data_IF_850268037452
#
_entry.id   IF_850268037452
#
_cell.length_a   1.000
_cell.length_b   1.000
_cell.length_c   1.000
_cell.angle_alpha   90.00
_cell.angle_beta   90.00
_cell.angle_gamma   90.00
#
_symmetry.space_group_name_H-M   'P 1'
#
loop_
_entity.id
_entity.type
_entity.pdbx_description
1 polymer ?
#
# COMPACT_ATOMS: atom_id res chain seq x y z
N UNK A 1 20.33 -21.36 18.10
CA UNK A 1 19.89 -21.45 16.81
C UNK A 1 18.36 -21.28 16.48
N UNK A 2 17.83 -22.22 17.66
CA UNK A 2 16.38 -22.48 17.80
C UNK A 2 15.14 -20.95 18.38
N UNK A 3 16.09 -20.28 19.01
CA UNK A 3 15.47 -18.54 19.33
C UNK A 3 15.50 -17.77 18.55
N UNK A 4 16.34 -17.51 17.86
CA UNK A 4 16.27 -16.80 16.61
C UNK A 4 15.45 -17.36 15.71
N UNK A 5 14.92 -18.21 15.37
CA UNK A 5 13.53 -18.93 14.53
C UNK A 5 12.46 -18.67 15.15
N UNK A 6 12.55 -18.63 16.58
CA UNK A 6 11.39 -18.59 17.04
C UNK A 6 10.92 -17.12 17.51
N UNK A 7 12.03 -16.35 17.26
CA UNK A 7 11.28 -14.75 16.99
C UNK A 7 11.24 -14.28 15.79
N UNK A 8 11.73 -15.07 15.14
CA UNK A 8 11.55 -14.63 13.37
C UNK A 8 10.02 -15.26 13.05
N UNK A 9 9.72 -16.56 13.79
CA UNK A 9 8.27 -17.27 13.80
C UNK A 9 7.12 -16.82 14.47
N UNK A 10 6.24 -16.24 14.39
CA UNK A 10 5.66 -15.19 14.78
C UNK A 10 5.11 -15.59 16.52
N UNK A 11 5.32 -15.10 17.70
CA UNK A 11 4.89 -15.96 18.34
C UNK A 11 3.32 -16.36 18.95
N UNK A 12 2.83 -15.11 18.20
CA UNK A 12 1.42 -14.84 18.33
C UNK A 12 0.44 -15.37 17.08
N UNK A 13 1.28 -15.77 16.13
CA UNK A 13 0.79 -16.70 14.95
C UNK A 13 1.08 -17.91 14.75
N UNK A 14 0.06 -18.86 14.62
CA UNK A 14 0.74 -20.09 14.47
C UNK A 14 1.57 -20.54 12.98
N UNK A 15 2.31 -21.64 13.18
CA UNK A 15 3.00 -21.73 12.70
C UNK A 15 2.96 -22.30 11.11
N UNK A 16 1.74 -22.50 10.77
CA UNK A 16 1.23 -23.19 9.66
C UNK A 16 0.76 -21.64 8.66
N UNK A 17 0.24 -20.31 9.63
CA UNK A 17 0.24 -19.07 8.44
C UNK A 17 1.46 -18.80 8.15
N UNK A 18 2.34 -18.95 8.37
CA UNK A 18 3.62 -18.42 7.89
C UNK A 18 3.90 -18.17 6.05
N UNK A 19 3.53 -19.78 5.59
CA UNK A 19 3.85 -20.28 3.85
C UNK A 19 2.14 -19.32 3.13
N UNK A 20 1.25 -19.13 4.07
CA UNK A 20 0.35 -18.30 3.53
C UNK A 20 0.87 -16.67 3.51
N UNK A 21 1.36 -16.51 4.45
CA UNK A 21 1.76 -14.90 4.66
C UNK A 21 2.54 -14.42 3.38
N UNK A 22 3.84 -15.62 3.29
CA UNK A 22 4.87 -15.53 2.31
C UNK A 22 4.07 -15.35 1.38
N UNK A 23 3.37 -16.35 0.53
CA UNK A 23 2.66 -16.62 -0.64
C UNK A 23 1.89 -14.95 -0.46
N UNK A 24 1.10 -14.83 0.69
CA UNK A 24 0.33 -13.28 0.49
C UNK A 24 1.26 -12.24 -0.38
N UNK A 25 2.63 -11.99 0.25
CA UNK A 25 3.71 -11.07 0.10
C UNK A 25 4.54 -11.17 -1.54
N UNK A 26 4.80 -12.47 -1.26
CA UNK A 26 4.95 -12.70 -3.11
C UNK A 26 4.02 -12.59 -4.54
N UNK A 27 2.84 -13.07 -4.43
CA UNK A 27 1.74 -12.75 -4.70
C UNK A 27 1.24 -10.89 -5.35
N UNK A 28 1.46 -10.15 -3.81
CA UNK A 28 1.74 -8.79 -3.50
C UNK A 28 3.06 -8.23 -4.51
N UNK A 29 4.08 -8.74 -4.69
CA UNK A 29 5.15 -8.38 -4.98
C UNK A 29 4.68 -8.52 -6.90
N UNK A 30 4.48 -9.88 -7.43
CA UNK A 30 4.03 -10.17 -8.49
C UNK A 30 3.17 -8.75 -9.13
N UNK A 31 2.06 -8.35 -8.02
CA UNK A 31 0.99 -7.79 -8.69
C UNK A 31 2.00 -6.22 -9.07
N UNK A 32 2.68 -5.72 -7.71
CA UNK A 32 3.78 -4.22 -7.65
C UNK A 32 4.74 -4.56 -8.53
N UNK A 33 5.37 -5.27 -9.25
CA UNK A 33 6.26 -5.83 -10.55
C UNK A 33 5.62 -5.81 -11.79
N UNK A 34 4.25 -5.94 -11.70
CA UNK A 34 3.87 -6.20 -13.20
C UNK A 34 2.91 -5.13 -12.88
N UNK A 35 1.84 -4.40 -12.75
CA UNK A 35 1.75 -3.49 -13.10
C UNK A 35 2.33 -1.86 -12.30
N UNK A 36 3.54 -2.27 -11.43
CA UNK A 36 3.70 -0.65 -11.10
C UNK A 36 3.63 -0.45 -10.00
N UNK A 37 2.16 -0.55 -8.95
CA UNK A 37 1.38 0.25 -8.04
C UNK A 37 0.61 -1.15 -7.33
N UNK A 38 -0.03 -1.18 -6.18
CA UNK A 38 -0.78 -2.32 -5.88
C UNK A 38 -0.54 -2.84 -4.91
N UNK A 39 1.07 -2.70 -4.60
CA UNK A 39 1.52 -3.73 -2.98
C UNK A 39 0.38 -3.64 -2.17
N UNK A 40 0.09 -2.86 -1.46
CA UNK A 40 -0.43 -2.36 -0.21
C UNK A 40 -2.04 -2.95 -0.15
N UNK A 41 -2.66 -2.99 -1.16
CA UNK A 41 -3.71 -2.90 -1.49
C UNK A 41 -3.56 -4.99 -1.58
N UNK A 42 -3.19 -5.63 -2.39
CA UNK A 42 -2.81 -6.59 -2.54
C UNK A 42 -2.51 -7.21 -1.51
N UNK A 43 -1.33 -6.95 -0.73
CA UNK A 43 -0.92 -7.13 0.67
C UNK A 43 -2.04 -7.23 2.16
N UNK A 44 -2.97 -6.65 2.12
CA UNK A 44 -4.12 -6.15 2.89
C UNK A 44 -5.15 -7.05 2.73
N UNK A 45 -5.97 -7.22 1.10
CA UNK A 45 -6.17 -7.87 0.52
C UNK A 45 -6.56 -9.58 1.41
N UNK A 46 -5.25 -9.89 1.03
CA UNK A 46 -5.01 -11.60 1.37
C UNK A 46 -4.59 -11.80 2.55
N UNK A 47 -3.69 -11.07 3.42
CA UNK A 47 -3.38 -10.79 4.61
C UNK A 47 -4.97 -10.76 5.73
N UNK A 48 -5.85 -10.14 5.45
CA UNK A 48 -6.55 -9.63 6.33
C UNK A 48 -7.51 -11.03 6.27
N UNK A 49 -7.27 -11.68 5.33
CA UNK A 49 -8.81 -13.00 5.43
C UNK A 49 -7.97 -14.03 6.72
N UNK A 50 -6.56 -13.86 6.91
CA UNK A 50 -5.87 -14.93 8.08
C UNK A 50 -5.42 -13.92 9.85
N UNK A 51 -5.38 -13.02 9.45
CA UNK A 51 -4.85 -11.96 10.60
C UNK A 51 -5.04 -10.59 10.77
N UNK A 52 -5.23 -10.21 11.87
CA UNK A 52 -5.99 -9.03 11.71
C UNK A 52 -5.17 -7.63 11.30
N UNK A 53 -5.74 -6.78 11.23
CA UNK A 53 -5.23 -5.53 10.26
C UNK A 53 -4.12 -5.02 10.57
N UNK A 54 -4.31 -4.29 12.07
CA UNK A 54 -2.97 -3.89 12.72
C UNK A 54 -1.76 -4.96 12.76
N UNK A 55 -1.70 -6.58 12.87
CA UNK A 55 -0.90 -7.12 12.41
C UNK A 55 -0.14 -6.65 10.99
N UNK A 56 -0.85 -6.72 10.44
CA UNK A 56 -0.94 -6.78 8.83
C UNK A 56 -0.39 -5.38 8.13
N UNK A 57 -0.87 -4.61 8.68
CA UNK A 57 0.05 -3.12 8.59
C UNK A 57 1.49 -3.05 9.21
N UNK A 58 1.36 -3.55 10.48
CA UNK A 58 2.84 -3.93 10.61
C UNK A 58 3.78 -4.48 9.78
N UNK A 59 3.58 -5.53 9.47
CA UNK A 59 4.00 -6.49 8.85
C UNK A 59 4.20 -5.97 7.40
N UNK A 60 3.52 -4.83 6.57
CA UNK A 60 3.74 -4.65 5.43
C UNK A 60 5.29 -3.10 5.44
N UNK A 61 5.18 -2.75 6.86
CA UNK A 61 5.98 -1.60 6.79
C UNK A 61 7.42 -1.73 5.97
N UNK A 62 8.26 -2.91 6.32
CA UNK A 62 9.28 -2.47 5.59
C UNK A 62 9.17 -3.32 4.25
N UNK A 63 8.40 -4.01 3.57
CA UNK A 63 7.91 -4.43 1.75
C UNK A 63 7.51 -3.19 1.61
N UNK A 64 6.46 -1.94 1.78
CA UNK A 64 6.53 -0.81 1.45
C UNK A 64 7.70 -0.22 1.59
N UNK A 65 8.53 0.38 2.23
CA UNK A 65 9.44 1.16 2.31
C UNK A 65 10.25 0.94 0.93
N UNK A 66 10.87 -0.32 1.15
CA UNK A 66 11.75 -0.95 0.08
C UNK A 66 11.11 -0.67 -1.09
N UNK A 67 10.09 -1.28 -1.76
CA UNK A 67 9.60 -1.15 -3.47
C UNK A 67 9.29 0.17 -3.37
N UNK A 68 8.76 1.11 -2.89
CA UNK A 68 8.78 2.75 -3.54
C UNK A 68 9.95 3.16 -2.91
N UNK A 69 11.07 3.34 -2.53
CA UNK A 69 12.78 3.31 -2.73
C UNK A 69 12.90 3.20 -3.50
N UNK A 70 13.02 1.49 -4.19
CA UNK A 70 13.09 1.14 -5.54
C UNK A 70 12.54 1.97 -6.64
N UNK A 71 11.43 2.28 -6.52
CA UNK A 71 10.24 3.06 -7.58
C UNK A 71 11.38 4.20 -8.08
N UNK A 72 11.15 5.19 -6.75
CA UNK A 72 11.23 6.69 -6.70
C UNK A 72 13.01 6.67 -7.35
N UNK A 73 13.80 5.65 -6.81
CA UNK A 73 15.10 5.64 -7.40
C UNK A 73 15.52 5.52 -8.82
N UNK A 74 14.55 4.53 -9.78
CA UNK A 74 14.57 4.23 -10.63
C UNK A 74 13.78 5.42 -11.76
N UNK A 75 13.03 6.12 -11.10
CA UNK A 75 12.29 7.38 -12.22
C UNK A 75 13.70 8.57 -12.33
N UNK A 76 13.68 8.33 -13.80
CA UNK A 76 14.62 9.48 -14.22
C UNK A 76 14.11 11.25 -13.84
N UNK A 77 12.24 11.06 -13.66
CA UNK A 77 11.93 12.60 -13.54
C UNK A 77 11.84 13.13 -12.01
N UNK A 78 12.65 12.28 -11.07
CA UNK A 78 12.12 12.23 -9.57
C UNK A 78 12.57 13.51 -8.64
N UNK A 79 13.24 14.36 -9.39
CA UNK A 79 13.47 15.97 -8.75
C UNK A 79 12.38 16.40 -9.48
N UNK A 80 12.07 16.22 -10.58
CA UNK A 80 10.70 17.98 -11.03
C UNK A 80 9.67 17.06 -10.25
N UNK A 81 9.48 16.04 -10.49
CA UNK A 81 8.07 15.88 -9.59
C UNK A 81 7.74 15.73 -8.06
N UNK A 82 9.45 15.58 -7.65
CA UNK A 82 9.54 16.16 -5.93
C UNK A 82 9.17 17.59 -5.89
N UNK A 83 9.55 17.80 -6.50
CA UNK A 83 9.53 19.55 -6.45
C UNK A 83 8.15 19.94 -7.30
N UNK A 84 7.41 19.53 -7.85
CA UNK A 84 5.93 19.55 -8.29
C UNK A 84 4.73 19.26 -7.56
N UNK A 85 5.32 18.35 -6.74
CA UNK A 85 4.39 17.85 -5.74
C UNK A 85 4.74 17.65 -4.43
N UNK A 86 5.57 18.49 -3.66
CA UNK A 86 5.65 18.97 -2.27
C UNK A 86 4.77 19.13 -1.54
N UNK A 87 3.99 19.92 -2.05
CA UNK A 87 3.03 20.23 -1.23
C UNK A 87 1.59 19.16 -0.49
N UNK A 88 1.40 18.50 -1.64
CA UNK A 88 0.68 17.23 -2.22
C UNK A 88 1.64 16.00 -0.62
N UNK A 89 2.92 15.57 -0.70
CA UNK A 89 3.70 15.06 -0.24
C UNK A 89 3.33 15.85 1.54
N UNK A 90 3.66 16.95 1.84
CA UNK A 90 3.39 17.09 3.05
C UNK A 90 2.45 17.19 3.82
N UNK A 91 1.26 17.21 2.84
CA UNK A 91 0.12 16.86 3.30
C UNK A 91 -0.26 15.30 3.85
N UNK A 92 0.12 14.64 2.54
CA UNK A 92 0.32 12.95 3.09
C UNK A 92 1.03 12.79 4.13
N UNK A 93 1.96 13.15 4.12
CA UNK A 93 2.79 12.63 5.70
C UNK A 93 2.22 13.06 6.66
N UNK A 94 1.64 14.36 6.84
CA UNK A 94 1.01 14.92 8.11
C UNK A 94 -0.26 14.09 8.44
N UNK A 95 -1.05 13.64 7.36
CA UNK A 95 -2.16 13.05 7.47
C UNK A 95 -2.31 11.82 7.86
N UNK A 96 -0.76 11.17 7.28
CA UNK A 96 -0.56 9.39 7.27
C UNK A 96 -0.21 9.55 9.01
N UNK A 97 0.90 10.16 9.26
CA UNK A 97 1.45 10.62 10.88
C UNK A 97 0.30 10.60 12.03
N UNK A 98 -1.14 11.36 11.90
CA UNK A 98 -1.26 11.88 12.45
C UNK A 98 -2.57 10.51 12.62
N UNK A 99 -3.00 10.28 11.58
CA UNK A 99 -4.13 8.92 11.24
C UNK A 99 -3.38 7.61 12.37
N UNK A 100 -1.95 7.48 11.53
CA UNK A 100 -1.38 6.27 12.42
C UNK A 100 -0.71 6.13 13.79
N UNK A 101 -0.89 7.66 14.25
CA UNK A 101 -0.06 7.70 15.51
C UNK A 101 -1.09 6.95 16.76
N UNK A 102 -2.60 7.31 15.67
CA UNK A 102 -3.66 6.60 17.24
C UNK A 102 -4.39 5.26 16.38
N UNK A 103 -3.73 4.57 16.28
CA UNK A 103 -4.27 3.27 15.35
C UNK A 103 -4.78 2.30 15.94
N UNK A 104 -3.95 2.55 17.11
CA UNK A 104 -3.98 1.44 18.45
C UNK A 104 -5.27 1.57 19.22
N UNK A 105 -5.98 3.08 18.96
CA UNK A 105 -7.26 2.91 19.77
C UNK A 105 -8.34 2.98 18.62
N UNK A 106 -8.19 3.01 17.58
CA UNK A 106 -9.43 2.81 16.58
C UNK A 106 -9.96 0.80 16.31
N UNK A 107 -11.26 1.21 17.00
CA UNK A 107 -10.93 -0.47 16.90
C UNK A 107 -11.70 -1.18 14.90
N UNK A 108 -11.10 -2.41 15.10
CA UNK A 108 -10.46 -3.51 14.04
C UNK A 108 -11.66 -3.23 12.86
N UNK A 109 -12.81 -2.95 13.12
CA UNK A 109 -13.98 -2.98 12.23
C UNK A 109 -13.70 -1.61 11.36
N UNK A 110 -13.22 -0.41 12.07
CA UNK A 110 -12.95 1.19 11.21
C UNK A 110 -12.22 0.64 10.60
N UNK A 111 -10.86 -0.34 10.93
CA UNK A 111 -9.69 -0.60 9.93
C UNK A 111 -9.96 -1.67 8.68
N UNK A 112 -11.06 -2.49 9.08
CA UNK A 112 -11.37 -3.01 8.19
C UNK A 112 -12.20 -2.60 6.89
N UNK A 113 -13.04 -1.96 7.66
CA UNK A 113 -13.89 -1.14 6.51
C UNK A 113 -13.74 -0.26 5.59
N UNK A 114 -12.38 0.44 6.58
CA UNK A 114 -11.16 1.67 5.61
C UNK A 114 -10.19 1.00 4.59
N UNK A 115 -9.88 -0.49 4.80
CA UNK A 115 -9.00 -1.15 3.96
C UNK A 115 -10.09 -1.60 2.57
N UNK A 116 -11.14 -2.24 2.99
CA UNK A 116 -12.04 -2.68 2.06
C UNK A 116 -13.11 -1.30 0.65
N UNK A 117 -12.65 -0.58 1.34
CA UNK A 117 -13.35 1.26 1.25
C UNK A 117 -12.02 1.79 -0.19
N UNK A 118 -10.41 1.38 0.83
CA UNK A 118 -9.46 1.90 -0.39
C UNK A 118 -9.41 0.73 -1.47
N UNK A 119 -9.66 -0.09 -1.21
CA UNK A 119 -9.56 -1.17 -2.18
C UNK A 119 -10.65 -1.46 -3.64
N UNK A 120 -11.83 -0.84 -3.06
CA UNK A 120 -13.08 -0.72 -3.74
C UNK A 120 -12.62 0.74 -5.06
N UNK A 121 -12.54 1.92 -4.20
CA UNK A 121 -12.33 3.03 -4.65
C UNK A 121 -11.22 2.89 -5.68
N UNK A 122 -10.35 2.06 -5.46
CA UNK A 122 -9.02 1.62 -6.34
C UNK A 122 -9.30 1.19 -7.31
N UNK A 123 -10.07 -0.15 -7.30
CA UNK A 123 -10.46 -0.79 -8.01
C UNK A 123 -11.54 -0.24 -8.91
N UNK A 124 -12.49 0.02 -8.27
CA UNK A 124 -13.77 0.96 -9.38
C UNK A 124 -12.88 2.18 -10.47
N UNK A 125 -11.89 2.85 -9.68
CA UNK A 125 -11.25 4.12 -10.43
C UNK A 125 -10.50 3.90 -11.77
N UNK A 126 -9.70 2.44 -11.41
CA UNK A 126 -8.55 1.54 -12.91
C UNK A 126 -9.38 1.08 -13.42
N UNK A 127 -10.77 0.67 -13.39
CA UNK A 127 -11.60 -0.58 -14.07
C UNK A 127 -12.49 0.59 -15.06
N UNK A 128 -12.80 1.17 -14.77
CA UNK A 128 -13.81 2.79 -15.12
C UNK A 128 -13.39 3.52 -15.88
N UNK A 129 -12.07 4.29 -15.16
CA UNK A 129 -11.33 5.41 -15.35
C UNK A 129 -11.71 6.59 -15.25
N UNK A 130 -12.15 6.44 -14.15
CA UNK A 130 -12.96 7.67 -13.23
C UNK A 130 -12.24 8.89 -13.03
N UNK A 131 -12.52 10.26 -13.65
CA UNK A 131 -11.59 11.10 -14.04
C UNK A 131 -12.65 12.22 -12.90
N UNK A 132 -11.88 12.58 -11.97
CA UNK A 132 -12.36 13.89 -11.44
C UNK A 132 -11.97 15.18 -12.25
N UNK A 133 -12.80 16.27 -11.88
CA UNK A 133 -12.21 17.52 -12.82
C UNK A 133 -11.58 18.35 -11.88
N UNK A 134 -10.64 17.93 -12.15
CA UNK A 134 -9.13 18.49 -10.99
C UNK A 134 -8.35 19.31 -11.62
N UNK A 135 -8.17 20.56 -11.10
CA UNK A 135 -7.39 21.49 -11.39
C UNK A 135 -5.79 21.42 -11.03
N UNK A 136 -5.14 21.86 -11.50
CA UNK A 136 -4.03 22.73 -10.93
C UNK A 136 -3.81 22.88 -9.56
N UNK A 137 -4.77 23.99 -9.40
CA UNK A 137 -4.79 24.63 -8.17
C UNK A 137 -4.16 24.04 -6.70
N UNK A 138 -3.32 24.42 -5.57
CA UNK A 138 -2.55 23.88 -4.80
C UNK A 138 -3.76 23.29 -3.75
N UNK A 139 -5.01 23.60 -3.83
CA UNK A 139 -6.33 23.06 -2.58
C UNK A 139 -6.23 21.82 -3.11
N UNK A 140 -6.01 21.50 -4.44
CA UNK A 140 -6.79 19.64 -4.80
C UNK A 140 -5.15 19.22 -4.77
N UNK A 141 -3.89 19.37 -4.48
CA UNK A 141 -3.09 18.38 -3.84
C UNK A 141 -3.26 18.78 -2.39
N UNK A 142 -3.53 19.34 -1.80
CA UNK A 142 -3.97 19.80 0.23
C UNK A 142 -5.02 18.50 -0.31
N UNK A 143 -6.47 18.58 -0.96
CA UNK A 143 -7.79 17.50 -0.43
C UNK A 143 -7.58 16.78 -0.41
N UNK A 144 -6.45 16.17 -1.74
CA UNK A 144 -6.21 14.69 -2.09
C UNK A 144 -5.68 14.25 -1.46
N UNK A 145 -4.59 15.25 -0.76
CA UNK A 145 -3.17 14.64 0.11
C UNK A 145 -3.88 14.05 1.60
N UNK A 146 -4.88 15.02 1.72
CA UNK A 146 -5.50 14.55 3.34
C UNK A 146 -6.38 13.52 3.57
N UNK A 147 -7.01 13.26 2.13
CA UNK A 147 -7.79 12.34 1.76
C UNK A 147 -6.88 11.03 1.80
N UNK A 148 -6.34 11.23 1.03
CA UNK A 148 -4.92 9.99 1.14
C UNK A 148 -4.07 9.70 1.74
N UNK A 149 -3.59 10.61 2.89
CA UNK A 149 -3.03 9.89 4.18
C UNK A 149 -4.15 9.64 5.30
N UNK A 150 -5.48 10.12 5.36
CA UNK A 150 -6.51 9.35 6.53
C UNK A 150 -6.01 7.88 5.90
N UNK A 151 -6.85 7.60 4.81
CA UNK A 151 -7.02 6.63 3.98
C UNK A 151 -5.75 5.46 4.09
N UNK A 152 -4.39 6.01 3.96
CA UNK A 152 -3.19 5.13 4.68
C UNK A 152 -2.84 5.15 5.68
N UNK A 153 -3.06 6.19 6.77
CA UNK A 153 -3.06 5.88 8.41
C UNK A 153 -4.10 4.31 8.26
N UNK A 154 -4.99 5.11 7.83
CA UNK A 154 -6.26 3.62 8.73
C UNK A 154 -5.98 2.12 7.83
N UNK A 155 -5.17 2.26 6.44
CA UNK A 155 -5.47 1.38 5.67
C UNK A 155 -3.80 0.67 5.22
N UNK A 156 -2.91 1.18 5.55
CA UNK A 156 -1.48 1.50 4.45
C UNK A 156 -1.91 1.43 3.16
N UNK A 157 -3.19 1.82 2.42
CA UNK A 157 -3.31 2.04 1.23
C UNK A 157 -3.74 3.46 0.53
N UNK A 158 -2.83 4.57 0.48
CA UNK A 158 -2.85 5.84 0.00
C UNK A 158 -2.68 5.93 -1.52
N UNK A 159 -2.81 4.87 -2.10
CA UNK A 159 -2.27 4.83 -3.22
C UNK A 159 -3.55 4.95 -4.30
N UNK A 160 -5.16 4.85 -3.81
CA UNK A 160 -6.75 5.70 -4.96
C UNK A 160 -6.30 6.23 -5.17
N UNK A 161 -6.36 7.61 -4.35
CA UNK A 161 -6.58 9.30 -4.15
C UNK A 161 -5.42 9.74 -5.38
N UNK A 162 -4.13 9.55 -4.65
CA UNK A 162 -3.01 9.82 -5.53
C UNK A 162 -3.17 9.51 -6.53
N UNK A 163 -3.38 8.27 -7.37
CA UNK A 163 -3.34 7.48 -8.55
C UNK A 163 -4.41 8.40 -9.21
N UNK A 164 -5.77 8.55 -8.94
CA UNK A 164 -6.73 9.26 -9.05
C UNK A 164 -6.49 11.06 -9.59
N UNK A 165 -6.06 11.53 -9.02
CA UNK A 165 -5.48 12.67 -8.97
C UNK A 165 -4.25 13.16 -10.03
N UNK A 166 -3.24 12.14 -10.39
CA UNK A 166 -1.87 12.00 -11.06
C UNK A 166 -3.31 11.52 -12.98
N UNK A 167 -4.49 10.83 -12.72
CA UNK A 167 -5.18 10.41 -14.21
C UNK A 167 -6.05 11.11 -14.61
N UNK A 168 -6.55 12.35 -13.49
CA UNK A 168 -7.44 13.31 -13.83
C UNK A 168 -6.62 14.45 -14.45
N UNK A 169 -5.48 14.78 -13.83
CA UNK A 169 -4.00 15.38 -14.47
C UNK A 169 -3.42 15.43 -15.40
N UNK A 170 -4.16 13.90 -16.68
CA UNK A 170 -3.52 13.45 -17.64
C UNK A 170 -1.99 13.40 -17.51
N UNK A 171 -1.11 13.35 -16.58
CA UNK A 171 0.12 13.46 -16.34
C UNK A 171 1.01 12.56 -17.38
N UNK A 172 1.72 12.75 -17.88
CA UNK A 172 2.88 11.51 -19.04
C UNK A 172 2.96 10.33 -17.97
N UNK A 173 3.27 9.41 -18.60
CA UNK A 173 3.86 8.25 -17.67
C UNK A 173 4.86 7.94 -16.76
N UNK A 174 5.67 8.71 -17.63
CA UNK A 174 7.11 8.92 -16.58
C UNK A 174 6.81 9.96 -15.60
N UNK A 175 5.69 10.69 -15.58
CA UNK A 175 5.53 11.51 -14.24
C UNK A 175 4.59 11.00 -13.70
N UNK A 176 3.98 10.11 -14.20
CA UNK A 176 2.98 9.08 -13.38
C UNK A 176 4.41 8.31 -12.05
N UNK A 177 5.13 7.74 -12.90
CA UNK A 177 5.77 6.53 -12.10
C UNK A 177 6.58 7.53 -10.94
N UNK A 178 7.16 8.54 -11.14
CA UNK A 178 8.20 9.65 -11.04
C UNK A 178 7.61 9.92 -9.41
N UNK A 179 6.33 10.73 -9.77
CA UNK A 179 4.88 11.25 -8.99
C UNK A 179 4.26 10.35 -8.07
N UNK A 180 4.17 9.62 -8.58
CA UNK A 180 3.77 8.21 -7.33
C UNK A 180 4.31 7.19 -6.39
N UNK A 181 6.16 7.11 -6.97
CA UNK A 181 7.32 6.46 -5.89
C UNK A 181 7.50 7.80 -5.36
N UNK A 182 7.33 9.17 -5.67
CA UNK A 182 7.68 10.09 -4.54
C UNK A 182 6.66 10.12 -3.17
N UNK A 183 5.06 10.13 -3.87
CA UNK A 183 4.00 10.30 -2.98
C UNK A 183 3.96 9.09 -1.78
N UNK A 184 4.49 8.12 -2.69
CA UNK A 184 4.21 6.89 -1.66
C UNK A 184 5.12 6.45 -1.13
N UNK A 185 6.90 6.94 -0.89
CA UNK A 185 7.84 7.37 -0.62
C UNK A 185 8.21 7.84 0.71
N UNK A 186 7.37 9.14 0.16
CA UNK A 186 6.76 10.21 1.12
C UNK A 186 6.17 9.74 2.36
N UNK A 187 5.03 9.20 2.24
CA UNK A 187 4.52 8.36 3.03
C UNK A 187 4.30 7.35 4.08
N UNK A 188 5.80 6.33 3.41
CA UNK A 188 5.86 5.33 4.45
C UNK A 188 6.56 5.52 5.52
N UNK A 189 7.70 6.75 5.48
CA UNK A 189 8.16 7.13 7.24
C UNK A 189 7.27 8.03 8.15
N UNK A 190 6.39 8.62 7.62
CA UNK A 190 5.73 9.01 8.67
C UNK A 190 4.14 7.99 9.54
N UNK A 191 4.28 6.69 8.42
CA UNK A 191 3.58 5.99 8.86
C UNK A 191 4.07 4.81 9.89
N UNK A 192 5.06 4.77 9.35
CA UNK A 192 6.25 3.59 10.38
C UNK A 192 6.62 4.39 11.70
N UNK A 193 6.85 5.90 11.76
CA UNK A 193 6.88 6.77 12.59
C UNK A 193 5.66 6.39 13.36
N UNK A 194 4.80 6.69 12.96
CA UNK A 194 2.95 6.42 13.32
C UNK A 194 2.95 5.19 14.21
N UNK A 195 3.50 3.94 13.80
CA UNK A 195 3.05 2.51 13.87
C UNK A 195 4.24 2.17 15.19
N UNK A 196 5.43 2.89 15.50
CA UNK A 196 6.16 2.54 15.99
C UNK A 196 5.35 3.35 17.56
N UNK A 197 5.33 4.81 17.20
CA UNK A 197 4.76 5.32 18.57
C UNK A 197 3.49 5.22 19.06
N UNK A 198 2.76 4.64 18.28
CA UNK A 198 1.57 4.10 18.44
C UNK A 198 1.44 2.76 19.61
N UNK A 199 2.67 2.13 18.98
CA UNK A 199 2.87 0.61 19.97
C UNK A 199 2.75 -0.50 18.46
N UNK A 200 2.49 -0.04 17.86
CA UNK A 200 1.63 -1.09 17.23
C UNK A 200 3.01 -1.45 15.74
N UNK A 201 3.66 -1.56 15.78
CA UNK A 201 5.14 -1.73 15.13
C UNK A 201 6.40 -1.60 16.00
N UNK A 202 6.19 -3.21 16.33
CA UNK A 202 7.11 -3.41 17.71
C UNK A 202 8.14 -4.10 16.86
N UNK A 203 9.77 -4.30 17.91
CA UNK A 203 10.95 -5.07 17.00
C UNK A 203 10.75 -5.91 16.38
N UNK A 204 10.12 -7.06 17.57
CA UNK A 204 9.79 -8.45 16.43
C UNK A 204 8.99 -8.55 15.37
N UNK A 205 7.78 -6.74 15.32
CA UNK A 205 7.13 -7.20 14.02
C UNK A 205 8.05 -6.91 13.05
N UNK A 206 9.06 -5.59 13.04
CA UNK A 206 9.70 -5.25 12.17
C UNK A 206 10.68 -6.37 11.50
N UNK A 207 11.33 -7.22 12.41
CA UNK A 207 11.83 -8.68 11.95
C UNK A 207 11.27 -9.68 10.99
N UNK A 208 10.00 -9.38 11.77
CA UNK A 208 8.98 -10.75 10.81
C UNK A 208 8.38 -9.93 9.49
N UNK A 209 8.81 -8.62 9.39
CA UNK A 209 8.32 -7.59 8.25
C UNK A 209 9.60 -8.24 7.08
N UNK A 210 10.79 -8.39 7.78
CA UNK A 210 11.97 -9.21 6.65
C UNK A 210 11.20 -9.85 5.92
N UNK A 211 11.07 -11.03 6.33
CA UNK A 211 10.58 -11.96 5.75
C UNK A 211 9.57 -11.73 4.85
N UNK A 212 8.35 -10.96 4.83
CA UNK A 212 7.69 -10.45 3.86
C UNK A 212 8.23 -9.69 2.69
N UNK A 213 9.42 -8.82 2.93
CA UNK A 213 9.99 -8.50 2.18
C UNK A 213 10.74 -8.73 1.08
N UNK A 214 11.21 -10.22 1.76
CA UNK A 214 11.75 -11.11 0.58
C UNK A 214 10.82 -11.40 -0.52
N UNK A 215 10.26 -12.23 0.35
CA UNK A 215 8.98 -12.72 -0.38
C UNK A 215 8.36 -11.75 -1.49
N UNK A 216 7.87 -10.14 -0.89
CA UNK A 216 8.01 -9.21 -2.44
C UNK A 216 8.79 -8.90 -3.19
N UNK A 217 10.23 -8.71 -2.95
CA UNK A 217 11.65 -8.45 -3.51
C UNK A 217 11.43 -9.80 -4.94
N UNK A 218 11.25 -11.12 -4.29
CA UNK A 218 11.18 -12.15 -5.44
C UNK A 218 9.98 -12.40 -6.27
N UNK A 219 8.74 -11.56 -5.77
CA UNK A 219 7.57 -11.51 -6.53
C UNK A 219 7.83 -10.41 -7.53
N UNK A 220 8.09 -9.16 -6.98
CA UNK A 220 8.53 -8.28 -7.76
C UNK A 220 9.47 -8.36 -9.05
N UNK A 221 10.34 -8.99 -8.77
CA UNK A 221 11.21 -9.64 -9.84
C UNK A 221 10.29 -10.72 -10.96
N UNK A 222 9.58 -11.78 -10.28
CA UNK A 222 8.75 -12.42 -10.84
C UNK A 222 7.92 -11.46 -11.98
N UNK A 223 7.23 -10.63 -11.55
CA UNK A 223 6.04 -9.68 -12.09
C UNK A 223 6.98 -8.64 -13.01
N UNK A 224 8.00 -8.73 -12.68
CA UNK A 224 8.20 -7.70 -14.24
C UNK A 224 8.54 -8.37 -15.11
N UNK A 225 8.76 -10.15 -14.82
CA UNK A 225 9.40 -10.88 -15.68
C UNK A 225 7.96 -11.09 -16.84
N UNK A 226 7.13 -11.30 -16.01
CA UNK A 226 5.80 -12.15 -16.53
C UNK A 226 4.97 -10.79 -17.41
N UNK A 227 5.89 -9.55 -17.48
CA UNK A 227 5.14 -8.49 -18.36
C UNK A 227 5.30 -8.52 -19.86
N UNK A 228 6.47 -9.57 -20.32
CA UNK A 228 6.63 -9.75 -21.79
C UNK A 228 5.66 -10.85 -22.40
N UNK A 229 5.31 -11.76 -21.08
CA UNK A 229 4.31 -13.39 -21.67
C UNK A 229 2.99 -12.57 -21.16
N UNK A 230 2.31 -11.68 -20.50
CA UNK A 230 1.46 -11.37 -20.32
C UNK A 230 0.60 -10.26 -20.75
N UNK A 231 -1.00 -9.91 -21.36
CA UNK A 231 -0.95 -8.37 -21.65
C UNK A 231 -1.68 -8.00 -20.42
N UNK A 232 -0.88 -6.99 -20.46
CA UNK A 232 -1.14 -5.84 -18.99
C UNK A 232 -2.69 -5.50 -18.60
N UNK A 233 -3.41 -5.25 -19.78
CA UNK A 233 -4.30 -5.37 -19.31
C UNK A 233 -5.42 -6.06 -19.32
N UNK A 234 -5.72 -7.31 -19.84
CA UNK A 234 -5.96 -8.67 -19.00
C UNK A 234 -5.29 -8.58 -17.31
N UNK A 235 -4.32 -8.74 -17.29
CA UNK A 235 -4.35 -9.37 -15.53
C UNK A 235 -4.42 -7.63 -14.76
N UNK A 236 -4.21 -6.86 -15.30
CA UNK A 236 -4.96 -5.66 -14.48
C UNK A 236 -6.30 -6.01 -13.97
N UNK A 237 -7.34 -6.29 -15.47
CA UNK A 237 -8.49 -6.34 -15.26
C UNK A 237 -8.76 -7.75 -14.04
N UNK A 238 -8.03 -8.77 -14.37
CA UNK A 238 -8.01 -9.76 -12.98
C UNK A 238 -8.23 -8.93 -11.74
N UNK A 239 -6.95 -8.55 -11.69
CA UNK A 239 -6.59 -7.91 -9.95
C UNK A 239 -7.43 -6.93 -9.66
N UNK A 240 -8.15 -6.11 -10.34
CA UNK A 240 -8.71 -5.18 -9.56
C UNK A 240 -10.49 -6.09 -9.22
N UNK A 241 -10.15 -6.70 -10.29
CA UNK A 241 -11.95 -7.28 -10.17
C UNK A 241 -11.72 -8.43 -8.55
N UNK A 242 -10.85 -9.02 -8.54
CA UNK A 242 -10.19 -9.37 -7.55
C UNK A 242 -10.36 -8.27 -6.27
N UNK A 243 -9.48 -7.29 -6.16
CA UNK A 243 -9.56 -6.24 -5.22
C UNK A 243 -10.95 -5.69 -4.79
N UNK A 244 -12.24 -5.49 -6.26
CA UNK A 244 -13.02 -5.12 -5.90
C UNK A 244 -14.02 -6.36 -5.31
N UNK A 245 -14.03 -7.31 -5.30
CA UNK A 245 -14.68 -8.36 -4.54
C UNK A 245 -14.02 -8.36 -2.68
N UNK A 246 -13.14 -8.78 -2.65
CA UNK A 246 -12.19 -8.80 -1.64
C UNK A 246 -12.31 -7.68 -0.26
N UNK A 247 -12.28 -6.36 -1.23
CA UNK A 247 -12.93 -5.37 -0.53
C UNK A 247 -14.26 -4.81 -0.15
N UNK A 248 -14.66 -5.41 -1.12
CA UNK A 248 -16.65 -5.69 -0.63
C UNK A 248 -16.92 -6.22 0.56
N UNK A 249 -15.95 -7.72 0.59
CA UNK A 249 -15.93 -8.44 1.75
C UNK A 249 -15.62 -7.93 2.93
N UNK A 250 -14.21 -7.06 2.97
CA UNK A 250 -14.10 -6.62 3.96
C UNK A 250 -14.96 -5.58 4.68
N UNK A 251 -15.95 -4.68 3.88
CA UNK A 251 -16.45 -3.41 4.02
C UNK A 251 -17.79 -4.43 5.11
N UNK A 252 -18.29 -5.34 3.86
CA UNK A 252 -19.14 -6.14 4.88
C UNK A 252 -18.82 -6.80 6.29
N UNK A 253 -17.86 -7.68 6.31
CA UNK A 253 -17.32 -8.03 7.66
C UNK A 253 -16.78 -6.89 8.73
N UNK A 254 -16.32 -5.78 8.25
CA UNK A 254 -15.83 -4.91 8.81
C UNK A 254 -17.76 -4.03 9.69
N UNK A 255 -18.83 -4.41 8.84
CA UNK A 255 -20.04 -3.74 9.71
C UNK A 255 -21.08 -4.63 10.41
N UNK A 256 -20.27 -6.07 9.86
CA UNK A 256 -21.34 -6.84 10.81
C UNK A 256 -20.63 -6.99 12.29
#
# INVERSE_FOLDING_TARGET
MTDVLQVLLLPNLPVHYIPVILAAFLCSGIIKGFLGIGLPAAAMALLTIFIDPKTAISLMVLPIIFANIMQFFRSEERRQTAQKYKYFALTIMFSIFITSLFIASYPTALLTVAIGVAMVVFSLNLLFGMTLPISSHLGWQVGVGLISGILGGLSSIWSPPVAMYLLARNVSKEEFIGASGFLFLAGCFPLAAGLILSGVLTFEAALQSVLGLIAVVIGFRIGELMRSYISQDLFRKIVLSVFLILGARLIITGLL
#
